data_IF_033315600320
#
_entry.id   IF_033315600320
#
_cell.length_a   1.000
_cell.length_b   1.000
_cell.length_c   1.000
_cell.angle_alpha   90.00
_cell.angle_beta   90.00
_cell.angle_gamma   90.00
#
_symmetry.space_group_name_H-M   'P 1'
#
loop_
_entity.id
_entity.type
_entity.pdbx_description
1 polymer ?
#
# COMPACT_ATOMS: atom_id res chain seq x y z
N UNK A 1 -7.04 -12.81 -14.06
CA UNK A 1 -6.69 -11.74 -13.71
C UNK A 1 -6.28 -10.30 -14.09
N UNK A 2 -7.12 -9.29 -14.07
CA UNK A 2 -7.21 -8.15 -14.29
C UNK A 2 -7.13 -6.83 -13.42
N UNK A 3 -6.03 -6.81 -12.58
CA UNK A 3 -5.51 -5.93 -12.19
C UNK A 3 -3.91 -5.52 -12.81
N UNK A 4 -4.02 -4.20 -13.47
CA UNK A 4 -2.31 -3.96 -14.06
C UNK A 4 -1.61 -3.95 -13.01
N UNK A 5 -0.30 -4.34 -13.32
CA UNK A 5 0.70 -3.95 -12.21
C UNK A 5 0.67 -2.57 -11.65
N UNK A 6 1.71 -2.72 -10.44
CA UNK A 6 1.84 -1.56 -10.08
C UNK A 6 2.27 -0.63 -10.94
N UNK A 7 2.65 1.30 -11.27
CA UNK A 7 3.39 1.47 -12.01
C UNK A 7 4.85 1.71 -11.27
N UNK A 8 4.60 1.43 -9.81
CA UNK A 8 5.87 1.77 -9.37
C UNK A 8 7.10 0.68 -9.63
N UNK A 9 6.63 -0.51 -9.48
CA UNK A 9 6.93 -1.70 -10.37
C UNK A 9 7.68 -1.56 -11.23
N UNK A 10 6.70 -1.59 -12.63
CA UNK A 10 6.98 -0.83 -14.04
C UNK A 10 7.95 -0.22 -13.96
N UNK A 11 8.51 1.06 -12.92
CA UNK A 11 9.33 2.14 -12.93
C UNK A 11 10.89 1.52 -12.75
N UNK A 12 10.74 0.67 -11.68
CA UNK A 12 11.68 -0.07 -11.18
C UNK A 12 12.78 -0.99 -12.14
N UNK A 13 11.31 -1.44 -13.01
CA UNK A 13 12.21 -2.55 -14.22
C UNK A 13 12.29 -1.74 -15.17
N UNK A 14 12.22 -0.27 -15.49
CA UNK A 14 12.56 0.47 -16.66
C UNK A 14 12.29 0.62 -18.38
N UNK A 15 10.69 0.22 -17.54
CA UNK A 15 9.30 -0.11 -18.52
C UNK A 15 8.75 1.05 -18.62
N UNK A 16 9.19 2.13 -19.09
CA UNK A 16 8.97 3.58 -19.08
C UNK A 16 7.16 3.87 -19.84
N UNK A 17 7.20 3.32 -20.99
CA UNK A 17 6.06 3.32 -21.74
C UNK A 17 4.62 2.42 -21.15
N UNK A 18 4.76 1.27 -20.55
CA UNK A 18 4.29 0.51 -20.21
C UNK A 18 3.54 1.30 -18.47
N UNK A 19 4.37 1.62 -18.38
CA UNK A 19 4.57 2.53 -16.96
C UNK A 19 3.75 3.35 -16.71
N UNK A 20 3.42 4.37 -18.53
CA UNK A 20 2.63 5.50 -18.51
C UNK A 20 1.46 4.84 -18.97
N UNK A 21 1.28 3.51 -19.50
CA UNK A 21 -0.56 3.41 -20.19
C UNK A 21 -0.91 2.34 -18.31
N UNK A 22 -0.06 1.48 -17.56
CA UNK A 22 -0.95 1.69 -16.08
C UNK A 22 -1.07 2.55 -15.08
N UNK A 23 -0.19 3.45 -15.13
CA UNK A 23 -0.51 4.99 -14.76
C UNK A 23 -1.52 6.04 -15.14
N UNK A 24 -1.86 5.57 -16.41
CA UNK A 24 -3.11 6.11 -17.16
C UNK A 24 -4.26 4.59 -16.75
N UNK A 25 -4.40 3.88 -16.93
CA UNK A 25 -5.78 2.84 -16.40
C UNK A 25 -5.55 2.90 -14.97
N UNK A 26 -4.94 2.91 -13.92
CA UNK A 26 -5.09 3.06 -13.13
C UNK A 26 -6.30 4.47 -12.60
N UNK A 27 -5.70 5.86 -12.67
CA UNK A 27 -6.29 6.40 -12.76
C UNK A 27 -7.47 6.93 -14.03
N UNK A 28 -8.20 6.00 -14.71
CA UNK A 28 -8.78 6.39 -15.65
C UNK A 28 -10.48 6.32 -14.87
N UNK A 29 -10.51 5.39 -13.60
CA UNK A 29 -11.11 5.49 -13.02
C UNK A 29 -12.16 5.96 -11.50
N UNK A 30 -10.77 7.41 -11.31
CA UNK A 30 -10.63 8.35 -10.49
C UNK A 30 -10.83 10.32 -11.31
N UNK A 31 -11.83 10.34 -11.83
CA UNK A 31 -12.21 12.02 -12.10
C UNK A 31 -11.43 12.40 -13.13
N UNK A 32 -12.16 12.99 -14.37
CA UNK A 32 -11.42 14.18 -15.21
C UNK A 32 -10.76 14.15 -16.30
N UNK A 33 -10.89 13.41 -17.26
CA UNK A 33 -9.70 14.09 -18.57
C UNK A 33 -8.95 15.39 -18.91
N UNK A 34 -9.89 15.91 -18.10
CA UNK A 34 -9.68 17.70 -18.51
C UNK A 34 -8.16 18.21 -18.22
N UNK A 35 -7.23 17.21 -17.13
CA UNK A 35 -5.96 17.75 -16.79
C UNK A 35 -4.80 16.51 -17.12
N UNK A 36 -4.76 16.41 -18.70
CA UNK A 36 -3.51 15.98 -18.55
C UNK A 36 -1.69 16.21 -18.61
N UNK A 37 -1.90 18.00 -18.26
CA UNK A 37 -0.49 18.28 -17.77
C UNK A 37 -0.28 17.81 -16.42
N UNK A 38 -0.89 17.89 -15.26
CA UNK A 38 -1.29 17.39 -14.18
C UNK A 38 -0.69 16.05 -13.97
N UNK A 39 -1.27 15.39 -15.17
CA UNK A 39 -0.95 13.78 -15.05
C UNK A 39 -0.03 13.60 -15.46
N UNK A 40 0.63 14.15 -16.10
CA UNK A 40 2.43 14.60 -16.90
C UNK A 40 3.32 14.73 -15.84
N UNK A 41 2.99 15.85 -14.92
CA UNK A 41 3.46 16.50 -13.64
C UNK A 41 3.85 15.54 -12.64
N UNK A 42 2.66 14.77 -12.13
CA UNK A 42 2.46 13.67 -11.17
C UNK A 42 3.44 12.27 -11.69
N UNK A 43 3.20 11.79 -12.87
CA UNK A 43 4.22 11.13 -13.70
C UNK A 43 5.45 11.56 -13.47
N UNK A 44 5.94 12.84 -13.83
CA UNK A 44 7.44 12.94 -13.47
C UNK A 44 8.06 13.24 -12.16
N UNK A 45 7.55 13.57 -11.19
CA UNK A 45 7.62 13.64 -9.67
C UNK A 45 7.68 11.80 -9.19
N UNK A 46 6.71 10.94 -9.80
CA UNK A 46 7.00 9.53 -9.22
C UNK A 46 8.81 9.04 -10.23
N UNK A 47 8.93 9.34 -10.99
CA UNK A 47 9.72 9.04 -12.19
C UNK A 47 10.91 9.81 -11.29
N UNK A 48 10.99 10.77 -10.76
CA UNK A 48 12.34 10.93 -9.51
C UNK A 48 12.56 10.29 -8.47
N UNK A 49 11.29 10.30 -7.63
CA UNK A 49 11.26 9.71 -6.42
C UNK A 49 11.74 8.44 -6.46
N UNK A 50 11.05 7.46 -7.34
CA UNK A 50 11.64 5.92 -7.32
C UNK A 50 12.80 5.77 -7.74
N UNK A 51 13.59 5.97 -8.44
CA UNK A 51 15.23 5.65 -8.60
C UNK A 51 15.96 7.24 -7.05
N UNK A 52 15.42 7.74 -6.61
CA UNK A 52 15.60 8.21 -5.07
C UNK A 52 15.74 7.14 -3.87
N UNK A 53 14.70 6.72 -3.98
CA UNK A 53 14.14 5.62 -3.07
C UNK A 53 15.01 4.68 -2.87
N UNK A 54 15.40 3.90 -4.43
CA UNK A 54 16.20 2.63 -4.78
C UNK A 54 17.24 3.03 -4.38
N UNK A 55 18.14 4.13 -4.19
CA UNK A 55 19.42 4.73 -3.42
C UNK A 55 19.53 4.54 -2.54
N UNK A 56 18.73 4.84 -1.60
CA UNK A 56 18.37 4.67 -0.14
C UNK A 56 17.76 3.32 0.32
N UNK A 57 17.73 2.27 0.03
CA UNK A 57 17.15 1.07 0.37
C UNK A 57 17.44 0.84 1.65
N UNK A 58 16.52 1.40 2.93
CA UNK A 58 16.17 1.45 4.05
C UNK A 58 16.14 -0.14 4.82
N UNK A 59 17.36 -0.77 5.21
CA UNK A 59 17.51 -2.61 5.48
C UNK A 59 16.35 -2.20 6.59
N UNK A 60 15.67 -3.64 7.43
CA UNK A 60 14.87 -3.56 8.15
C UNK A 60 15.53 -3.28 9.21
N UNK A 61 16.25 -3.31 9.46
CA UNK A 61 17.25 -2.90 10.90
C UNK A 61 17.51 -1.25 10.68
N UNK A 62 17.42 -0.40 9.80
CA UNK A 62 17.47 1.20 10.23
C UNK A 62 16.31 1.77 10.36
N UNK A 63 15.12 1.04 9.98
CA UNK A 63 13.88 1.38 11.17
C UNK A 63 13.45 1.14 12.12
N UNK A 64 14.59 0.59 12.79
CA UNK A 64 14.74 0.56 14.18
C UNK A 64 16.11 1.90 14.90
N UNK A 65 16.61 1.81 14.02
CA UNK A 65 18.19 2.62 13.89
C UNK A 65 17.94 3.80 14.02
N UNK A 66 16.81 4.48 12.77
CA UNK A 66 16.39 5.87 12.63
C UNK A 66 15.20 6.43 13.54
N UNK A 67 15.64 7.22 14.01
CA UNK A 67 14.82 7.80 15.35
C UNK A 67 13.35 8.16 14.97
N UNK A 68 13.38 9.21 13.98
CA UNK A 68 12.30 9.58 12.78
C UNK A 68 11.35 8.36 12.57
N UNK A 69 11.62 7.01 12.53
CA UNK A 69 11.33 5.82 11.92
C UNK A 69 10.19 4.90 13.35
N UNK A 70 11.48 4.66 13.66
CA UNK A 70 11.01 3.93 14.95
C UNK A 70 9.80 4.59 16.16
N UNK A 71 9.68 5.79 16.44
CA UNK A 71 8.50 6.43 16.87
C UNK A 71 7.15 5.78 15.84
N UNK A 72 7.34 5.40 14.70
CA UNK A 72 6.46 5.45 13.52
C UNK A 72 5.83 4.06 13.88
N UNK A 73 7.32 3.29 13.78
CA UNK A 73 6.73 1.55 14.00
C UNK A 73 5.83 1.34 15.34
N UNK A 74 6.77 1.88 16.37
CA UNK A 74 5.93 1.53 17.66
C UNK A 74 4.16 2.20 17.88
N UNK A 75 4.11 3.30 17.28
CA UNK A 75 2.76 3.46 16.60
C UNK A 75 1.93 2.78 15.82
N UNK A 76 2.39 2.13 14.86
CA UNK A 76 1.95 0.68 14.15
C UNK A 76 1.85 -0.72 14.88
N UNK A 77 2.84 -0.82 15.89
CA UNK A 77 2.70 -2.08 16.07
C UNK A 77 1.83 -1.75 17.54
N UNK A 78 1.96 -0.21 17.46
CA UNK A 78 0.35 -0.45 18.95
C UNK A 78 -0.99 -0.27 18.59
N UNK A 79 -1.51 -0.12 17.36
CA UNK A 79 -2.27 -0.21 16.78
C UNK A 79 -2.51 -1.14 15.86
N UNK A 80 -1.62 -1.98 15.50
CA UNK A 80 -1.64 -3.78 15.08
C UNK A 80 -2.51 -4.04 16.38
N UNK A 81 -1.95 -4.36 17.95
CA UNK A 81 -2.08 -5.05 19.35
C UNK A 81 -3.48 -4.36 19.41
N UNK A 82 -3.86 -3.20 19.03
CA UNK A 82 -5.20 -2.86 19.53
C UNK A 82 -6.18 -3.62 18.76
N UNK A 83 -6.15 -3.27 17.37
CA UNK A 83 -7.08 -4.36 16.62
C UNK A 83 -6.87 -5.71 16.65
N UNK A 84 -5.91 -6.02 17.00
CA UNK A 84 -6.44 -7.75 17.52
C UNK A 84 -6.64 -8.11 19.01
N UNK A 85 -6.22 -6.74 19.89
CA UNK A 85 -6.91 -6.80 21.34
C UNK A 85 -8.49 -6.47 20.74
N UNK A 86 -9.03 -6.33 20.26
CA UNK A 86 -10.48 -6.09 20.07
C UNK A 86 -11.16 -7.54 20.08
N UNK A 87 -10.74 -8.17 20.24
CA UNK A 87 -11.04 -9.97 20.75
C UNK A 87 -12.07 -10.53 19.33
N UNK A 88 -12.04 -9.79 18.18
CA UNK A 88 -12.98 -9.95 16.87
C UNK A 88 -12.59 -11.68 16.52
N UNK A 89 -11.67 -12.52 17.07
CA UNK A 89 -11.38 -13.97 17.05
C UNK A 89 -12.13 -14.41 18.04
N UNK A 90 -12.50 -14.19 19.55
CA UNK A 90 -13.02 -14.62 20.72
C UNK A 90 -14.25 -14.41 20.23
N UNK A 91 -14.92 -13.29 19.53
CA UNK A 91 -16.16 -13.23 19.24
C UNK A 91 -16.94 -14.07 18.08
N UNK A 92 -15.63 -14.19 17.10
CA UNK A 92 -15.70 -15.32 15.71
C UNK A 92 -16.22 -16.76 16.16
N UNK A 93 -15.13 -17.08 17.23
CA UNK A 93 -15.76 -18.21 18.17
C UNK A 93 -16.89 -18.69 18.79
N UNK A 94 -16.62 -17.47 19.65
CA UNK A 94 -18.31 -17.60 20.20
C UNK A 94 -19.72 -17.95 19.37
N UNK A 95 -19.80 -16.94 18.62
CA UNK A 95 -20.66 -17.09 17.79
C UNK A 95 -21.02 -17.91 16.79
N UNK A 96 -19.96 -18.72 16.06
CA UNK A 96 -19.73 -20.11 15.30
C UNK A 96 -19.71 -21.11 16.36
N UNK A 97 -20.25 -21.31 17.29
CA UNK A 97 -20.67 -22.09 18.30
C UNK A 97 -22.15 -22.00 18.80
N UNK A 98 -22.33 -20.79 19.01
CA UNK A 98 -24.06 -19.91 18.97
C UNK A 98 -24.69 -20.79 17.76
N UNK A 99 -24.26 -20.26 16.71
CA UNK A 99 -25.14 -21.30 15.40
C UNK A 99 -25.03 -22.78 15.27
N UNK A 100 -23.87 -23.42 15.74
CA UNK A 100 -24.15 -24.59 15.98
C UNK A 100 -24.65 -25.41 16.84
N UNK A 101 -25.25 -24.68 18.01
CA UNK A 101 -25.99 -25.23 18.38
C UNK A 101 -27.07 -24.81 18.01
N UNK A 102 -27.68 -24.16 17.20
CA UNK A 102 -29.01 -23.82 16.91
C UNK A 102 -29.26 -24.50 15.57
N UNK A 103 -28.44 -24.85 14.93
CA UNK A 103 -29.14 -26.17 14.16
C UNK A 103 -29.00 -27.48 14.31
N UNK A 104 -28.91 -27.62 15.46
CA UNK A 104 -29.18 -29.32 16.27
C UNK A 104 -30.71 -29.35 17.18
#
# INVERSE_FOLDING_TARGET
>A
MFVPDSPRLLLMQNRYEETFKAFQSCRTKSVDKTDQDAIQEEYYLLHLQVPEEMKDPAPLIDFFKRPTLRKRCFVAFLVMCAAQGTGTLAIKSSFSRFYSRSNC
#
